data_IF_949343182172
#
_entry.id   IF_949343182172
#
_cell.length_a   1.000
_cell.length_b   1.000
_cell.length_c   1.000
_cell.angle_alpha   90.00
_cell.angle_beta   90.00
_cell.angle_gamma   90.00
#
_symmetry.space_group_name_H-M   'P 1'
#
loop_
_entity.id
_entity.type
_entity.pdbx_description
1 polymer ?
#
# COMPACT_ATOMS: atom_id res chain seq x y z
N UNK A 1 -27.70 -18.51 12.36
CA UNK A 1 -26.58 -18.29 13.36
C UNK A 1 -25.74 -19.32 13.38
N UNK A 2 -24.37 -19.12 12.64
CA UNK A 2 -23.17 -19.99 12.56
C UNK A 2 -22.78 -19.97 13.43
N UNK A 3 -23.04 -20.64 14.99
CA UNK A 3 -21.81 -20.88 16.44
C UNK A 3 -20.79 -21.47 16.02
N UNK A 4 -20.10 -21.01 15.55
CA UNK A 4 -18.56 -21.56 15.76
C UNK A 4 -17.90 -22.20 17.33
N UNK A 5 -18.47 -23.20 17.30
CA UNK A 5 -18.06 -24.19 18.39
C UNK A 5 -16.31 -24.03 18.20
N UNK A 6 -15.79 -22.79 19.63
CA UNK A 6 -14.67 -22.97 19.81
C UNK A 6 -14.03 -24.19 20.70
N UNK A 7 -13.04 -24.90 19.83
CA UNK A 7 -12.71 -26.15 21.06
C UNK A 7 -11.25 -25.54 21.30
N UNK A 8 -11.10 -26.59 23.42
CA UNK A 8 -9.37 -25.70 23.62
C UNK A 8 -8.41 -25.63 22.60
N UNK A 9 -7.76 -25.14 22.94
CA UNK A 9 -6.35 -24.80 22.09
C UNK A 9 -5.57 -25.65 22.30
N UNK A 10 -4.98 -26.37 21.70
CA UNK A 10 -3.93 -28.31 21.70
C UNK A 10 -2.60 -27.02 22.33
N UNK A 11 -2.49 -28.80 22.82
CA UNK A 11 -1.43 -28.12 24.27
C UNK A 11 0.43 -27.51 23.63
N UNK A 12 0.49 -27.29 22.60
CA UNK A 12 1.53 -27.00 21.86
C UNK A 12 1.31 -25.07 21.86
N UNK A 13 0.11 -24.81 21.37
CA UNK A 13 -0.28 -23.58 20.99
C UNK A 13 -0.63 -22.58 22.98
N UNK A 14 -0.91 -23.36 23.42
CA UNK A 14 -1.09 -23.17 24.99
C UNK A 14 -0.51 -23.10 25.58
N UNK A 15 0.83 -23.38 25.43
CA UNK A 15 2.13 -23.22 26.47
C UNK A 15 2.70 -21.76 25.25
N UNK A 16 2.45 -22.12 24.02
CA UNK A 16 2.85 -21.01 23.28
C UNK A 16 2.69 -19.28 23.93
N UNK A 17 1.10 -19.69 24.16
CA UNK A 17 0.49 -18.39 24.82
C UNK A 17 0.81 -17.83 25.94
N UNK A 18 1.55 -18.61 26.45
CA UNK A 18 1.91 -18.84 27.82
C UNK A 18 2.89 -18.21 28.42
N UNK A 19 4.03 -18.49 27.01
CA UNK A 19 5.52 -17.83 27.27
C UNK A 19 5.24 -16.02 26.16
N UNK A 20 3.67 -15.76 25.84
CA UNK A 20 3.90 -14.65 24.73
C UNK A 20 4.52 -13.12 26.00
N UNK A 21 4.68 -12.27 24.81
CA UNK A 21 4.96 -11.12 25.75
C UNK A 21 3.76 -10.68 25.25
N UNK A 22 2.82 -9.77 26.06
CA UNK A 22 1.67 -8.59 25.81
C UNK A 22 2.20 -7.24 25.20
N UNK A 23 1.39 -7.10 24.04
CA UNK A 23 1.49 -6.13 22.94
C UNK A 23 0.29 -5.18 23.02
N UNK A 24 0.74 -4.12 23.56
CA UNK A 24 -0.45 -2.92 22.98
C UNK A 24 -1.35 -3.20 21.61
N UNK A 25 -2.74 -3.24 22.15
CA UNK A 25 -3.80 -3.10 20.34
C UNK A 25 -3.03 -1.99 19.53
N UNK A 26 -1.86 -2.46 18.74
CA UNK A 26 -1.28 -1.63 17.43
C UNK A 26 -2.04 -1.66 16.40
N UNK A 27 -2.94 -2.36 15.70
CA UNK A 27 -3.70 -2.57 14.89
C UNK A 27 -4.62 -1.24 14.79
N UNK A 28 -4.60 -0.47 13.49
CA UNK A 28 -5.45 0.42 13.20
C UNK A 28 -6.64 -0.16 12.86
N UNK A 29 -7.85 0.72 13.10
CA UNK A 29 -8.98 -0.10 13.17
C UNK A 29 -9.49 -0.26 11.22
N UNK A 30 -10.48 -0.95 11.06
CA UNK A 30 -10.36 -1.31 9.42
C UNK A 30 -10.35 -0.41 8.32
N UNK A 31 -11.09 0.32 9.12
CA UNK A 31 -11.49 1.87 8.40
C UNK A 31 -10.30 2.78 8.08
N UNK A 32 -9.33 2.68 8.51
CA UNK A 32 -7.97 3.45 9.15
C UNK A 32 -6.59 2.62 8.11
N UNK A 33 -7.00 1.20 8.10
CA UNK A 33 -6.15 0.18 7.03
C UNK A 33 -6.28 0.98 5.48
N UNK A 34 -7.79 1.64 5.45
CA UNK A 34 -7.73 1.80 4.12
C UNK A 34 -7.20 2.97 3.81
N UNK A 35 -6.40 3.62 4.41
CA UNK A 35 -5.28 4.86 3.57
C UNK A 35 -6.20 4.97 2.46
N UNK A 36 -7.04 6.30 2.26
CA UNK A 36 -7.79 6.75 0.62
C UNK A 36 -6.38 7.31 -0.30
N UNK A 37 -5.81 6.62 -0.81
CA UNK A 37 -4.91 7.54 -1.61
C UNK A 37 -5.79 8.15 -2.62
N UNK A 38 -6.15 9.82 -2.05
CA UNK A 38 -7.12 10.28 -2.80
C UNK A 38 -6.24 11.16 -4.00
N UNK A 39 -6.39 10.50 -5.14
CA UNK A 39 -6.30 10.62 -6.76
C UNK A 39 -7.22 11.85 -7.18
N UNK A 40 -6.44 13.12 -7.28
CA UNK A 40 -6.90 14.14 -8.29
C UNK A 40 -6.41 14.15 -9.91
N UNK A 41 -7.67 14.43 -10.32
CA UNK A 41 -7.16 14.14 -12.36
C UNK A 41 -7.20 15.31 -11.96
N UNK A 42 -5.99 15.87 -12.97
CA UNK A 42 -5.42 16.98 -13.35
C UNK A 42 -4.95 16.83 -14.83
N UNK A 43 -5.23 17.94 -15.71
CA UNK A 43 -4.57 18.15 -17.14
C UNK A 43 -3.13 19.03 -17.06
N UNK A 44 -2.11 18.45 -17.61
CA UNK A 44 -0.97 19.28 -18.21
C UNK A 44 -0.87 18.74 -19.35
N UNK A 45 -0.30 19.48 -19.89
CA UNK A 45 0.75 19.88 -21.01
C UNK A 45 2.00 19.39 -20.92
N UNK A 46 2.69 18.37 -21.75
CA UNK A 46 3.91 18.12 -21.22
C UNK A 46 4.49 17.78 -22.67
N UNK A 47 5.83 17.89 -23.05
CA UNK A 47 6.71 17.54 -23.97
C UNK A 47 6.33 16.42 -24.45
N UNK A 48 6.30 16.24 -26.08
CA UNK A 48 6.30 14.83 -26.74
C UNK A 48 7.71 14.28 -26.02
N UNK A 49 8.61 14.77 -26.40
CA UNK A 49 9.92 13.88 -25.89
C UNK A 49 10.04 13.30 -24.44
N UNK A 50 9.51 14.34 -23.41
CA UNK A 50 8.72 13.56 -22.04
C UNK A 50 8.68 11.90 -22.14
N UNK A 51 7.20 12.61 -23.00
CA UNK A 51 6.29 11.51 -22.96
C UNK A 51 6.60 10.01 -23.84
N UNK A 52 7.71 10.38 -24.83
CA UNK A 52 8.41 9.43 -25.53
C UNK A 52 9.14 8.98 -24.17
N UNK A 53 9.82 9.28 -23.68
CA UNK A 53 10.68 8.92 -22.89
C UNK A 53 10.16 7.84 -21.69
N UNK A 54 9.03 8.46 -20.89
CA UNK A 54 8.50 7.39 -19.72
C UNK A 54 7.42 5.94 -21.16
N UNK A 55 7.50 6.17 -22.19
CA UNK A 55 6.68 5.17 -23.06
C UNK A 55 7.74 4.00 -22.82
N UNK A 56 8.97 4.28 -23.56
CA UNK A 56 10.08 3.64 -23.21
C UNK A 56 10.66 3.27 -22.44
N UNK A 57 10.93 3.22 -21.24
CA UNK A 57 10.69 3.01 -20.21
C UNK A 57 9.91 1.97 -19.20
N UNK A 58 8.16 2.49 -19.23
CA UNK A 58 7.45 2.03 -18.96
C UNK A 58 7.42 0.40 -19.51
N UNK A 59 7.67 0.14 -21.01
CA UNK A 59 7.69 -0.76 -21.85
C UNK A 59 9.00 -1.79 -21.45
N UNK A 60 10.12 -1.27 -20.83
CA UNK A 60 11.27 -2.00 -19.87
C UNK A 60 10.95 -2.81 -19.11
N UNK A 61 10.24 -1.96 -18.26
CA UNK A 61 9.49 -2.35 -16.26
C UNK A 61 8.19 -3.10 -16.34
N UNK A 62 7.79 -2.87 -17.58
CA UNK A 62 6.43 -3.75 -17.19
C UNK A 62 5.60 -2.44 -16.52
N UNK A 63 5.39 -1.00 -16.37
CA UNK A 63 4.28 -0.80 -15.98
C UNK A 63 3.98 0.32 -17.12
N UNK A 64 2.55 1.13 -15.94
CA UNK A 64 2.14 2.27 -17.53
C UNK A 64 3.27 3.50 -17.30
N UNK A 65 3.27 4.06 -18.35
CA UNK A 65 4.07 5.34 -18.23
C UNK A 65 3.08 6.46 -17.81
N UNK A 66 1.85 6.15 -17.49
CA UNK A 66 0.98 7.55 -16.54
C UNK A 66 1.44 7.02 -14.51
N UNK A 67 1.80 5.73 -14.59
CA UNK A 67 2.02 5.59 -13.58
C UNK A 67 3.69 6.34 -13.11
N UNK A 68 4.69 6.27 -13.87
CA UNK A 68 5.53 6.80 -13.92
C UNK A 68 5.99 8.25 -13.78
N UNK A 69 4.70 8.38 -14.43
CA UNK A 69 4.65 10.29 -14.45
C UNK A 69 4.30 10.97 -13.34
N UNK A 70 2.88 9.78 -12.61
CA UNK A 70 2.83 10.37 -11.10
C UNK A 70 3.92 10.13 -9.97
N UNK A 71 4.61 9.00 -10.16
CA UNK A 71 5.41 8.86 -8.97
C UNK A 71 6.67 10.00 -8.93
N UNK A 72 7.09 10.58 -10.59
CA UNK A 72 8.22 11.68 -10.59
C UNK A 72 7.40 13.06 -9.87
N UNK A 73 6.16 13.04 -10.03
CA UNK A 73 5.47 14.24 -9.77
C UNK A 73 5.60 14.03 -8.02
N UNK A 74 5.13 13.44 -7.52
CA UNK A 74 5.19 12.88 -6.54
C UNK A 74 6.40 13.16 -5.32
N UNK A 75 7.64 12.48 -6.02
CA UNK A 75 8.57 12.14 -5.11
C UNK A 75 9.43 13.58 -5.47
N UNK A 76 8.70 14.71 -6.79
CA UNK A 76 9.92 15.94 -6.55
C UNK A 76 8.91 17.08 -5.49
N UNK A 77 7.61 16.32 -5.01
CA UNK A 77 6.63 17.34 -4.21
C UNK A 77 7.33 16.81 -3.19
N UNK A 78 7.45 16.12 -2.49
CA UNK A 78 7.60 15.31 -1.51
C UNK A 78 9.35 16.13 -0.96
N UNK A 79 10.18 16.46 -2.09
CA UNK A 79 11.82 16.83 -1.76
C UNK A 79 11.16 18.70 -1.48
N UNK A 80 10.06 19.38 -2.42
CA UNK A 80 9.73 20.46 -1.86
C UNK A 80 9.22 20.86 -0.42
N UNK A 81 9.16 20.11 0.24
CA UNK A 81 8.42 20.29 1.98
C UNK A 81 10.04 20.22 3.12
#
# INVERSE_FOLDING_TARGET
MNSTIYENAPRDIAEAIEHSVEVDDFLPQPNELLGKINKKRITITLSERSIERFKDFAKKHDTKYQTLISEVVDAYSARLQ
#
